data_IF_023452796600
#
_entry.id   IF_023452796600
#
_cell.length_a   1.000
_cell.length_b   1.000
_cell.length_c   1.000
_cell.angle_alpha   90.00
_cell.angle_beta   90.00
_cell.angle_gamma   90.00
#
_symmetry.space_group_name_H-M   'P 1'
#
loop_
_entity.id
_entity.type
_entity.pdbx_description
1 polymer ?
#
# COMPACT_ATOMS: atom_id res chain seq x y z
N UNK A 1 3.85 11.71 -0.89
CA UNK A 1 4.74 11.92 -1.87
C UNK A 1 5.82 11.42 -2.02
N UNK A 2 5.96 10.49 -3.05
CA UNK A 2 6.95 9.68 -3.69
C UNK A 2 7.92 10.75 -4.01
N UNK A 3 9.39 10.06 -3.51
CA UNK A 3 10.51 11.17 -3.74
C UNK A 3 11.72 10.32 -4.02
N UNK A 4 12.75 10.65 -4.72
CA UNK A 4 13.65 10.00 -4.96
C UNK A 4 14.96 10.15 -3.80
N UNK A 5 15.38 9.45 -3.63
CA UNK A 5 17.12 9.63 -2.45
C UNK A 5 18.11 10.52 -3.56
N UNK A 6 18.51 11.84 -3.05
CA UNK A 6 19.77 12.16 -3.37
C UNK A 6 21.11 11.26 -4.21
N UNK A 7 21.39 10.25 -2.81
CA UNK A 7 22.77 9.43 -3.31
C UNK A 7 21.58 7.92 -3.34
N UNK A 8 22.30 7.34 -4.27
CA UNK A 8 21.94 5.87 -4.31
C UNK A 8 22.48 5.10 -3.38
N UNK A 9 22.06 4.01 -3.10
CA UNK A 9 23.16 3.39 -1.77
C UNK A 9 23.94 2.39 -2.59
N UNK A 10 23.66 2.37 -4.10
CA UNK A 10 24.49 1.65 -4.62
C UNK A 10 24.63 1.76 -6.40
N UNK A 11 25.92 1.59 -7.22
CA UNK A 11 25.37 2.42 -8.74
C UNK A 11 24.76 2.01 -9.46
N UNK A 12 24.37 0.63 -9.74
CA UNK A 12 23.04 0.00 -10.30
C UNK A 12 21.48 0.26 -9.74
N UNK A 13 21.63 0.69 -8.23
CA UNK A 13 20.05 0.49 -7.75
C UNK A 13 19.22 1.68 -8.65
N UNK A 14 18.27 0.82 -8.86
CA UNK A 14 16.68 1.71 -9.11
C UNK A 14 16.68 2.66 -8.68
N UNK A 15 16.09 3.84 -9.39
CA UNK A 15 15.08 4.97 -8.78
C UNK A 15 14.12 4.31 -7.64
N UNK A 16 14.72 5.33 -6.56
CA UNK A 16 13.79 4.70 -5.00
C UNK A 16 14.19 5.77 -4.42
N UNK A 17 13.51 5.88 -2.58
CA UNK A 17 13.47 6.91 -1.90
C UNK A 17 12.49 6.41 -0.97
N UNK A 18 11.60 7.18 -0.95
CA UNK A 18 10.32 7.15 -0.69
C UNK A 18 9.00 6.70 -1.47
N UNK A 19 9.11 5.63 -1.94
CA UNK A 19 8.18 5.26 -3.30
C UNK A 19 7.31 4.18 -2.66
N UNK A 20 5.78 4.55 -2.31
CA UNK A 20 4.88 4.00 -1.69
C UNK A 20 3.84 3.26 -2.20
N UNK A 21 4.16 2.29 -3.48
CA UNK A 21 3.17 2.63 -4.50
C UNK A 21 1.77 1.52 -4.49
N UNK A 22 0.74 2.37 -4.52
CA UNK A 22 -0.44 1.91 -4.79
C UNK A 22 -1.32 1.20 -5.84
N UNK A 23 -2.18 0.27 -6.32
CA UNK A 23 -3.04 0.49 -7.43
C UNK A 23 -3.77 1.47 -7.21
N UNK A 24 -4.22 1.73 -8.58
CA UNK A 24 -5.26 2.69 -8.73
C UNK A 24 -6.53 1.86 -9.76
N UNK A 25 -7.61 2.33 -9.26
CA UNK A 25 -9.01 1.88 -9.58
C UNK A 25 -9.54 3.06 -10.64
N UNK A 26 -10.54 2.70 -11.11
CA UNK A 26 -11.45 3.28 -11.82
C UNK A 26 -12.46 2.79 -12.29
N UNK A 27 -13.54 3.43 -12.13
CA UNK A 27 -15.18 3.39 -12.28
C UNK A 27 -15.53 4.48 -13.06
N UNK A 28 -17.07 3.95 -13.62
CA UNK A 28 -17.75 4.65 -14.49
C UNK A 28 -18.91 4.52 -14.10
N UNK A 29 -19.53 6.27 -13.68
CA UNK A 29 -21.10 6.27 -13.33
C UNK A 29 -22.03 5.82 -14.48
N UNK A 30 -22.17 4.62 -14.54
CA UNK A 30 -23.09 4.26 -15.63
C UNK A 30 -24.80 4.67 -15.60
N UNK A 31 -25.19 4.17 -13.95
CA UNK A 31 -26.35 4.61 -13.61
C UNK A 31 -26.70 6.04 -13.76
N UNK A 32 -25.95 7.14 -13.73
CA UNK A 32 -26.07 8.54 -13.35
C UNK A 32 -26.46 9.01 -12.37
N UNK A 33 -25.84 8.26 -11.40
CA UNK A 33 -26.58 8.74 -9.72
C UNK A 33 -25.48 9.63 -9.01
N UNK A 34 -24.32 9.80 -9.46
CA UNK A 34 -22.63 10.24 -8.44
C UNK A 34 -22.17 9.57 -7.38
N UNK A 35 -22.59 8.52 -7.43
CA UNK A 35 -22.38 7.74 -6.54
C UNK A 35 -21.11 6.43 -6.97
N UNK A 36 -20.29 6.28 -6.29
CA UNK A 36 -19.36 5.55 -6.39
C UNK A 36 -19.72 3.60 -6.25
N UNK A 37 -21.03 3.54 -6.80
CA UNK A 37 -21.74 2.07 -6.67
C UNK A 37 -21.70 1.28 -7.79
N UNK A 38 -20.87 1.81 -8.92
CA UNK A 38 -20.61 0.82 -9.84
C UNK A 38 -19.33 0.22 -9.80
N UNK A 39 -19.23 -0.83 -11.16
CA UNK A 39 -18.04 -1.53 -10.96
C UNK A 39 -16.54 -1.07 -11.39
N UNK A 40 -15.43 -1.21 -10.57
CA UNK A 40 -14.39 -0.73 -10.66
C UNK A 40 -13.65 -1.79 -11.23
N UNK A 41 -12.50 -1.02 -12.08
CA UNK A 41 -11.75 -1.14 -12.54
C UNK A 41 -10.03 -1.44 -12.36
N UNK A 42 -9.16 -1.91 -12.16
CA UNK A 42 -7.71 -1.86 -11.67
C UNK A 42 -7.46 -1.51 -12.95
N UNK A 43 -6.24 -0.20 -12.76
CA UNK A 43 -5.29 0.33 -14.20
C UNK A 43 -4.03 -0.93 -14.12
N UNK A 44 -3.74 -2.11 -14.71
CA UNK A 44 -2.72 -2.61 -14.94
C UNK A 44 -1.62 -2.02 -15.03
N UNK A 45 -0.70 -1.62 -13.84
CA UNK A 45 0.68 -0.95 -13.86
C UNK A 45 1.50 -2.40 -14.43
N UNK A 46 3.17 -1.74 -14.56
CA UNK A 46 4.41 -2.25 -14.80
C UNK A 46 4.27 -3.63 -14.35
N UNK A 47 3.41 -3.66 -12.86
CA UNK A 47 4.13 -5.07 -12.06
C UNK A 47 2.96 -6.04 -12.03
N UNK A 48 1.45 -5.63 -12.64
CA UNK A 48 0.11 -6.38 -12.85
C UNK A 48 0.47 -7.84 -13.08
N UNK A 49 1.09 -8.01 -14.56
CA UNK A 49 1.45 -9.20 -15.20
C UNK A 49 2.78 -10.10 -14.75
N UNK A 50 3.13 -9.45 -13.74
CA UNK A 50 4.40 -10.30 -13.05
C UNK A 50 4.06 -11.29 -12.31
N UNK A 51 4.85 -12.49 -11.76
CA UNK A 51 4.31 -13.85 -11.47
C UNK A 51 4.39 -13.44 -9.74
N UNK A 52 5.01 -12.75 -9.13
CA UNK A 52 5.17 -11.62 -7.69
C UNK A 52 3.68 -11.18 -7.70
N UNK A 53 3.37 -10.52 -8.47
CA UNK A 53 1.96 -9.78 -8.22
C UNK A 53 0.87 -11.11 -7.91
N UNK A 54 0.25 -10.60 -6.62
CA UNK A 54 -0.74 -11.86 -6.63
C UNK A 54 -2.37 -10.74 -6.97
N UNK A 55 -3.07 -11.89 -7.86
CA UNK A 55 -4.70 -10.97 -8.42
C UNK A 55 -5.49 -11.53 -7.32
N UNK A 56 -6.60 -10.57 -7.34
CA UNK A 56 -7.56 -10.72 -6.30
C UNK A 56 -7.47 -11.17 -5.28
N UNK A 57 -6.58 -10.38 -4.68
CA UNK A 57 -6.00 -10.10 -3.38
C UNK A 57 -7.52 -9.37 -2.54
N UNK A 58 -7.38 -9.84 -1.57
CA UNK A 58 -8.33 -9.33 -0.48
C UNK A 58 -7.91 -8.97 0.80
N UNK A 59 -7.62 -7.94 1.82
CA UNK A 59 -7.24 -7.25 2.91
C UNK A 59 -8.37 -6.97 3.41
N UNK A 60 -8.46 -7.42 4.94
CA UNK A 60 -9.33 -6.73 5.47
C UNK A 60 -8.48 -6.38 6.70
N UNK A 61 -9.04 -5.08 7.16
CA UNK A 61 -8.66 -4.36 8.50
C UNK A 61 -9.25 -3.76 9.67
N UNK A 62 -8.91 -4.59 10.87
CA UNK A 62 -10.10 -4.46 11.93
C UNK A 62 -9.78 -3.15 12.60
N UNK A 63 -11.29 -2.31 13.03
CA UNK A 63 -11.01 -1.33 13.54
C UNK A 63 -10.22 -1.42 15.44
N UNK A 64 -8.81 -0.63 15.39
CA UNK A 64 -8.30 -1.35 17.20
C UNK A 64 -9.18 -0.38 17.58
N UNK A 65 -9.20 -1.76 18.99
CA UNK A 65 -9.61 -0.74 20.63
C UNK A 65 -8.38 0.33 20.97
N UNK A 66 -8.84 1.33 20.59
CA UNK A 66 -7.78 2.76 21.16
C UNK A 66 -7.72 2.29 22.65
N UNK A 67 -8.37 1.37 23.36
CA UNK A 67 -8.59 1.53 24.45
C UNK A 67 -7.83 0.63 25.44
N UNK A 68 -7.36 -0.68 24.66
CA UNK A 68 -6.44 -1.51 25.11
C UNK A 68 -5.15 -1.41 25.74
N UNK A 69 -4.70 -1.99 26.34
CA UNK A 69 -3.46 -1.86 26.89
C UNK A 69 -2.36 -2.43 25.58
N UNK A 70 -1.14 -1.63 25.47
CA UNK A 70 -0.72 -1.92 24.61
C UNK A 70 0.45 -2.92 24.68
N UNK A 71 0.75 -3.55 23.84
CA UNK A 71 1.57 -4.71 23.35
C UNK A 71 3.25 -3.99 23.34
N UNK A 72 3.52 -4.26 23.96
CA UNK A 72 5.00 -3.74 23.56
C UNK A 72 6.31 -5.41 23.23
N UNK A 73 7.25 -4.98 22.45
CA UNK A 73 8.14 -5.93 22.03
C UNK A 73 9.18 -4.91 22.50
N UNK A 74 10.52 -5.74 21.75
CA UNK A 74 12.02 -5.71 22.09
C UNK A 74 12.55 -4.23 21.13
N UNK A 75 11.51 -3.60 20.03
CA UNK A 75 11.81 -2.28 19.33
C UNK A 75 11.15 -1.47 19.82
N UNK A 76 12.05 -0.73 20.42
CA UNK A 76 11.51 0.66 21.25
C UNK A 76 11.37 1.67 19.88
N UNK A 77 10.60 1.97 18.88
CA UNK A 77 10.09 2.41 17.95
C UNK A 77 8.37 2.22 17.91
N UNK A 78 8.33 0.63 18.47
CA UNK A 78 6.83 0.01 18.50
C UNK A 78 6.39 0.69 20.25
N UNK A 79 5.45 1.39 19.86
CA UNK A 79 4.57 0.84 20.91
C UNK A 79 3.12 0.61 20.95
N UNK A 80 3.15 -0.53 20.53
CA UNK A 80 1.64 -1.36 20.56
C UNK A 80 2.12 -2.45 18.96
N UNK A 81 2.67 -3.21 19.38
CA UNK A 81 3.11 -4.28 18.27
C UNK A 81 1.58 -5.32 17.74
N UNK A 82 0.37 -4.81 18.49
CA UNK A 82 -0.66 -5.90 17.99
C UNK A 82 -1.84 -4.41 17.59
N UNK A 83 -1.49 -3.56 17.17
CA UNK A 83 -2.12 -2.14 17.13
C UNK A 83 -3.75 -2.53 16.04
N UNK A 84 -3.38 -2.95 15.01
CA UNK A 84 -4.64 -2.69 13.28
C UNK A 84 -4.22 -4.29 13.48
N UNK A 85 -5.41 -5.20 13.83
CA UNK A 85 -5.24 -6.85 13.33
C UNK A 85 -6.04 -6.30 11.54
N UNK A 86 -5.44 -7.21 10.69
CA UNK A 86 -5.35 -7.75 9.75
C UNK A 86 -5.57 -9.30 9.28
N UNK A 87 -6.50 -9.57 8.22
CA UNK A 87 -6.87 -10.93 7.74
C UNK A 87 -6.50 -10.95 6.06
N UNK A 88 -5.73 -11.85 5.63
CA UNK A 88 -5.95 -11.87 4.07
C UNK A 88 -7.15 -13.21 3.66
N UNK A 89 -7.74 -13.36 2.43
CA UNK A 89 -7.86 -14.23 1.35
C UNK A 89 -7.43 -15.43 0.89
N UNK A 90 -5.88 -15.50 1.52
CA UNK A 90 -5.07 -16.15 1.33
C UNK A 90 -4.85 -17.06 3.06
N UNK A 91 -5.83 -16.60 3.76
CA UNK A 91 -5.39 -16.80 5.25
C UNK A 91 -4.32 -16.57 5.85
N UNK A 92 -3.91 -15.78 5.62
CA UNK A 92 -2.57 -14.84 6.17
C UNK A 92 -3.27 -13.83 7.46
N UNK A 93 -2.69 -13.61 8.82
CA UNK A 93 -3.28 -12.60 9.38
C UNK A 93 -2.00 -12.24 10.15
N UNK A 94 -2.28 -11.45 10.49
CA UNK A 94 -1.21 -10.19 11.35
C UNK A 94 -1.71 -8.45 12.06
N UNK A 95 -0.26 -8.09 12.12
CA UNK A 95 -1.22 -6.67 12.56
C UNK A 95 -0.04 -5.74 12.16
N UNK A 96 -0.37 -4.58 12.07
CA UNK A 96 0.31 -3.19 11.98
C UNK A 96 0.27 -2.89 12.76
N UNK A 97 1.65 -2.79 13.39
CA UNK A 97 2.40 -2.32 14.89
C UNK A 97 1.92 -0.71 14.75
N UNK A 98 1.84 0.09 15.50
CA UNK A 98 1.88 1.40 16.14
C UNK A 98 3.29 1.85 16.61
N UNK A 99 3.03 2.81 15.44
CA UNK A 99 5.32 3.28 16.34
C UNK A 99 5.18 4.73 16.83
N UNK A 100 5.91 5.03 17.61
CA UNK A 100 6.33 6.17 18.78
C UNK A 100 6.24 7.16 17.75
N UNK A 101 6.56 7.49 16.70
CA UNK A 101 6.64 8.60 15.60
C UNK A 101 4.99 9.13 15.15
N UNK A 102 4.06 8.37 15.14
CA UNK A 102 2.66 8.38 14.61
C UNK A 102 1.69 7.97 15.59
N UNK A 103 1.08 8.84 16.30
CA UNK A 103 0.70 8.76 17.44
C UNK A 103 -0.72 8.56 17.42
N UNK A 104 -1.43 9.08 16.04
CA UNK A 104 -2.91 9.05 15.55
C UNK A 104 -3.25 7.53 15.38
N UNK A 105 -4.37 7.73 15.27
CA UNK A 105 -5.25 6.30 14.85
C UNK A 105 -5.13 5.90 13.58
N UNK A 106 -4.33 4.55 13.23
CA UNK A 106 -4.20 4.39 11.77
C UNK A 106 -5.33 3.96 10.87
N UNK A 107 -6.60 3.70 11.73
CA UNK A 107 -7.88 3.51 11.06
C UNK A 107 -8.86 4.70 10.88
N UNK A 108 -9.52 4.82 9.92
CA UNK A 108 -9.96 6.03 9.31
C UNK A 108 -11.29 6.53 10.48
N UNK A 109 -11.15 7.77 10.77
CA UNK A 109 -11.85 7.85 11.83
C UNK A 109 -13.37 8.40 11.37
N UNK A 110 -13.84 8.59 10.02
CA UNK A 110 -14.94 9.08 9.46
C UNK A 110 -15.49 7.56 9.15
N UNK A 111 -15.17 6.45 8.92
CA UNK A 111 -15.84 4.95 8.45
C UNK A 111 -16.44 4.51 10.12
N UNK A 112 -17.78 4.30 10.08
CA UNK A 112 -18.33 3.41 11.10
C UNK A 112 -18.24 2.27 11.36
N UNK A 113 -17.75 1.37 10.55
CA UNK A 113 -17.66 -0.10 10.58
C UNK A 113 -16.46 -0.61 10.82
N UNK A 114 -16.64 -1.58 11.87
CA UNK A 114 -15.49 -2.55 12.33
C UNK A 114 -14.64 -3.27 11.41
N UNK A 115 -14.82 -2.60 10.43
CA UNK A 115 -14.04 -3.60 9.58
C UNK A 115 -13.59 -2.65 8.27
N UNK A 116 -12.33 -2.78 7.37
CA UNK A 116 -12.80 -2.33 6.44
C UNK A 116 -11.48 -3.23 5.28
N UNK A 117 -12.09 -3.95 3.99
CA UNK A 117 -11.42 -4.43 3.17
C UNK A 117 -11.64 -3.86 1.98
N UNK A 118 -10.28 -4.41 1.43
CA UNK A 118 -9.64 -3.44 0.38
C UNK A 118 -9.35 -4.84 -0.57
N UNK A 119 -9.50 -4.50 -1.89
CA UNK A 119 -9.51 -6.06 -3.20
C UNK A 119 -9.03 -5.25 -3.85
N UNK A 120 -7.83 -5.87 -5.13
CA UNK A 120 -7.43 -5.56 -6.17
C UNK A 120 -5.96 -6.55 -6.41
N UNK A 121 -4.93 -5.98 -6.67
CA UNK A 121 -3.83 -6.76 -6.76
C UNK A 121 -2.84 -6.38 -5.70
N UNK A 122 -2.11 -7.34 -5.09
CA UNK A 122 -0.99 -6.96 -4.04
C UNK A 122 0.39 -7.35 -5.04
N UNK A 123 0.80 -5.81 -4.80
CA UNK A 123 2.59 -5.71 -5.19
C UNK A 123 3.01 -6.72 -4.35
N UNK A 124 4.31 -6.96 -5.31
CA UNK A 124 5.66 -7.79 -4.80
C UNK A 124 6.17 -6.69 -3.57
N UNK A 125 7.14 -7.26 -2.49
CA UNK A 125 7.82 -6.07 -1.84
C UNK A 125 8.67 -5.39 -2.85
N UNK A 126 8.44 -3.97 -2.52
CA UNK A 126 9.39 -2.68 -2.83
C UNK A 126 10.42 -2.26 -2.13
N UNK A 127 10.11 -2.41 -0.73
CA UNK A 127 11.49 -2.64 0.29
C UNK A 127 12.75 -3.34 0.11
N UNK A 128 13.58 -2.49 0.30
CA UNK A 128 15.10 -3.64 -0.06
C UNK A 128 15.66 -2.92 1.34
N UNK A 129 16.48 -3.82 2.12
CA UNK A 129 17.29 -3.60 3.41
C UNK A 129 18.44 -3.49 2.69
N UNK A 130 19.01 -2.41 2.51
CA UNK A 130 20.48 -1.69 1.80
C UNK A 130 21.80 -2.28 2.73
N UNK A 131 21.02 -2.25 4.24
CA UNK A 131 22.17 -2.38 5.23
C UNK A 131 22.56 -3.61 5.72
N UNK A 132 21.54 -4.44 4.60
CA UNK A 132 21.76 -6.10 4.85
C UNK A 132 21.55 -6.58 6.40
N UNK A 133 21.13 -5.35 7.48
CA UNK A 133 21.22 -5.69 9.08
C UNK A 133 19.69 -5.23 9.36
N UNK A 134 19.01 -4.44 8.81
CA UNK A 134 17.56 -4.40 9.23
C UNK A 134 17.53 -2.73 9.52
N UNK A 135 18.56 -2.04 9.05
CA UNK A 135 18.88 -1.04 9.43
C UNK A 135 18.63 0.34 8.65
N UNK A 136 18.65 0.25 7.77
CA UNK A 136 18.19 1.01 6.68
C UNK A 136 17.42 0.14 5.38
N UNK A 137 16.48 0.57 5.10
CA UNK A 137 15.10 0.50 4.06
C UNK A 137 15.33 1.59 2.75
N UNK A 138 15.42 0.98 1.42
CA UNK A 138 14.70 2.16 0.54
C UNK A 138 13.63 1.20 -0.19
N UNK A 139 12.67 2.45 -0.54
CA UNK A 139 11.61 2.03 -1.09
C UNK A 139 11.74 2.27 -2.73
N UNK A 140 11.73 1.67 -3.42
CA UNK A 140 12.24 1.40 -4.50
C UNK A 140 11.17 1.50 -5.67
N UNK A 141 11.21 2.56 -6.60
CA UNK A 141 10.03 2.88 -7.43
C UNK A 141 9.25 1.26 -7.97
N UNK A 142 8.78 1.12 -8.35
CA UNK A 142 7.93 0.33 -9.71
C UNK A 142 7.99 0.93 -11.27
N UNK A 143 7.91 0.87 -12.46
CA UNK A 143 8.13 0.97 -13.72
C UNK A 143 6.75 2.26 -13.95
N UNK A 144 5.80 1.81 -14.10
CA UNK A 144 4.82 3.05 -14.05
C UNK A 144 3.59 2.68 -13.80
N UNK A 145 2.54 3.22 -13.54
CA UNK A 145 1.35 2.74 -13.75
C UNK A 145 0.29 2.33 -11.72
N UNK A 146 1.01 3.49 -11.38
CA UNK A 146 1.07 3.30 -9.64
C UNK A 146 0.86 4.48 -9.01
N UNK A 147 0.16 4.70 -7.93
CA UNK A 147 -0.22 5.99 -7.18
C UNK A 147 1.21 6.31 -6.21
N UNK A 148 1.36 7.03 -6.01
CA UNK A 148 2.51 7.37 -4.80
C UNK A 148 3.80 6.46 -5.38
N UNK A 149 4.17 6.58 -6.33
CA UNK A 149 5.43 5.74 -6.96
C UNK A 149 6.53 6.51 -7.24
N UNK A 150 6.14 7.38 -8.12
CA UNK A 150 7.17 8.49 -8.86
C UNK A 150 6.45 10.01 -8.33
N UNK A 151 7.55 10.75 -8.20
CA UNK A 151 7.18 12.26 -7.70
C UNK A 151 6.21 12.64 -8.54
N UNK A 152 5.09 13.80 -8.70
CA UNK A 152 4.03 14.38 -9.53
C UNK A 152 4.91 15.63 -10.64
N UNK A 153 6.32 15.41 -10.75
CA UNK A 153 6.43 16.11 -11.82
C UNK A 153 7.10 15.23 -12.95
N UNK A 154 6.87 13.81 -12.75
CA UNK A 154 7.47 12.58 -13.64
C UNK A 154 6.23 12.42 -14.57
N UNK A 155 6.50 12.35 -15.49
CA UNK A 155 5.50 11.68 -16.31
C UNK A 155 5.53 10.44 -16.21
N UNK A 156 5.53 9.42 -15.40
CA UNK A 156 5.60 8.09 -14.94
C UNK A 156 4.25 8.15 -13.81
N UNK A 157 4.25 9.58 -13.26
CA UNK A 157 3.16 9.06 -12.53
C UNK A 157 1.62 9.56 -13.00
N UNK A 158 1.67 9.59 -14.69
CA UNK A 158 0.26 9.86 -15.82
C UNK A 158 -0.06 8.48 -15.24
N UNK A 159 -1.54 8.62 -15.46
CA UNK A 159 -2.31 6.90 -16.09
C UNK A 159 -3.15 6.85 -16.98
N UNK A 160 -3.48 5.97 -17.43
CA UNK A 160 -3.82 5.86 -18.82
C UNK A 160 -5.50 5.06 -18.53
N UNK A 161 -6.31 5.26 -18.90
CA UNK A 161 -7.67 4.39 -18.95
C UNK A 161 -7.62 3.56 -19.76
N UNK A 162 -6.97 3.15 -20.99
CA UNK A 162 -6.60 2.15 -21.75
C UNK A 162 -6.15 0.73 -21.08
N UNK A 163 -5.59 1.34 -20.05
CA UNK A 163 -4.82 0.07 -18.66
C UNK A 163 -5.84 -0.24 -17.87
N UNK A 164 -7.24 -0.33 -18.30
CA UNK A 164 -8.33 -0.90 -17.04
C UNK A 164 -8.33 -2.21 -17.45
N UNK A 165 -8.53 -3.36 -16.60
CA UNK A 165 -8.46 -4.70 -16.72
C UNK A 165 -9.99 -4.85 -16.01
N UNK A 166 -10.53 -6.23 -16.53
CA UNK A 166 -11.60 -6.79 -15.78
C UNK A 166 -10.56 -7.68 -14.49
N UNK A 167 -12.08 -7.71 -13.57
CA UNK A 167 -11.24 -8.26 -12.16
C UNK A 167 -11.85 -9.95 -12.88
N UNK A 168 -10.89 -10.96 -12.77
CA UNK A 168 -10.99 -11.89 -13.44
C UNK A 168 -11.08 -12.68 -12.38
#
# INVERSE_FOLDING_TARGET
NAFYAEANPRPDAPLGGSCEPGIVMVSVDTNGNGVPDDEWYELAGSEYYKKETLKNYEITYYRPDENKEPVTCSNPNITDSTYVRWIDNYGNTGYISQLTFHKQSYYPQWISESSITFKGSRLADNAIDESGNGSYYVLYAYDWGYADNHPNSSEKSNFKIDWAVDSE
#
